data_IF_757787800698
#
_entry.id   IF_757787800698
#
_cell.length_a   1.000
_cell.length_b   1.000
_cell.length_c   1.000
_cell.angle_alpha   90.00
_cell.angle_beta   90.00
_cell.angle_gamma   90.00
#
_symmetry.space_group_name_H-M   'P 1'
#
loop_
_entity.id
_entity.type
_entity.pdbx_description
1 polymer ?
#
# COMPACT_ATOMS: atom_id res chain seq x y z
N UNK A 1 26.57 -19.56 -52.17
CA UNK A 1 25.67 -20.26 -51.95
C UNK A 1 24.96 -19.61 -50.74
N UNK A 2 24.08 -19.23 -50.95
CA UNK A 2 22.90 -18.40 -50.09
C UNK A 2 22.04 -19.87 -49.75
N UNK A 3 22.06 -20.24 -48.21
CA UNK A 3 21.18 -20.73 -48.00
C UNK A 3 19.62 -20.18 -47.33
N UNK A 4 18.49 -20.63 -48.24
CA UNK A 4 16.95 -19.96 -48.02
C UNK A 4 16.81 -20.68 -47.07
N UNK A 5 16.15 -20.34 -46.05
CA UNK A 5 15.51 -20.52 -45.18
C UNK A 5 14.16 -21.31 -45.82
N UNK A 6 13.70 -22.58 -44.99
CA UNK A 6 12.49 -23.21 -45.25
C UNK A 6 11.38 -22.47 -44.61
N UNK A 7 10.43 -22.80 -45.71
CA UNK A 7 8.93 -22.20 -45.29
C UNK A 7 8.86 -23.47 -43.90
N UNK A 8 9.23 -24.70 -43.75
CA UNK A 8 9.13 -25.71 -43.07
C UNK A 8 9.31 -25.57 -41.41
N UNK A 9 10.98 -24.77 -41.57
CA UNK A 9 11.60 -24.33 -40.54
C UNK A 9 10.63 -22.70 -39.92
N UNK A 10 10.53 -21.72 -40.36
CA UNK A 10 9.58 -20.94 -40.16
C UNK A 10 8.16 -21.17 -39.69
N UNK A 11 7.46 -22.08 -40.26
CA UNK A 11 5.89 -22.45 -39.14
C UNK A 11 6.51 -23.41 -37.83
N UNK A 12 7.68 -23.74 -38.36
CA UNK A 12 7.97 -24.59 -36.95
C UNK A 12 8.20 -23.77 -35.43
N UNK A 13 9.21 -22.91 -36.32
CA UNK A 13 9.60 -21.16 -34.95
C UNK A 13 8.14 -20.84 -34.34
N UNK A 14 7.09 -20.33 -34.99
CA UNK A 14 5.96 -19.35 -34.82
C UNK A 14 4.96 -20.28 -33.64
N UNK A 15 5.16 -21.87 -34.50
CA UNK A 15 4.66 -22.91 -33.18
C UNK A 15 5.31 -22.67 -32.03
N UNK A 16 6.06 -22.92 -31.69
CA UNK A 16 6.59 -23.26 -31.05
C UNK A 16 6.64 -21.75 -30.22
N UNK A 17 7.14 -20.62 -30.54
CA UNK A 17 6.98 -18.95 -30.04
C UNK A 17 5.17 -18.92 -29.68
N UNK A 18 4.26 -19.67 -29.91
CA UNK A 18 3.10 -19.36 -29.69
C UNK A 18 2.86 -20.47 -28.49
N UNK A 19 3.54 -21.59 -28.39
CA UNK A 19 3.13 -22.09 -27.26
C UNK A 19 4.13 -21.16 -25.96
N UNK A 20 5.57 -21.20 -26.07
CA UNK A 20 5.99 -20.36 -25.07
C UNK A 20 5.02 -19.50 -24.53
N UNK A 21 4.89 -18.62 -25.79
CA UNK A 21 4.16 -17.12 -25.27
C UNK A 21 2.71 -17.42 -24.64
N UNK A 22 2.03 -18.42 -24.59
CA UNK A 22 0.96 -18.88 -23.94
C UNK A 22 1.30 -19.32 -22.39
N UNK A 23 2.15 -19.76 -22.08
CA UNK A 23 2.43 -20.10 -20.83
C UNK A 23 3.05 -19.26 -20.27
N UNK A 24 4.22 -18.53 -21.07
CA UNK A 24 4.73 -17.91 -20.33
C UNK A 24 4.28 -16.04 -19.80
N UNK A 25 2.98 -15.68 -20.55
CA UNK A 25 2.13 -14.58 -20.25
C UNK A 25 1.83 -14.19 -19.10
N UNK A 26 0.43 -15.36 -18.90
CA UNK A 26 -0.17 -15.35 -17.35
C UNK A 26 0.79 -15.47 -16.32
N UNK A 27 1.77 -16.51 -16.33
CA UNK A 27 2.86 -16.23 -14.79
C UNK A 27 3.43 -15.19 -14.98
N UNK A 28 3.69 -14.34 -15.75
CA UNK A 28 4.89 -13.08 -15.97
C UNK A 28 3.76 -11.97 -15.53
N UNK A 29 2.28 -12.33 -15.42
CA UNK A 29 1.57 -10.67 -15.20
C UNK A 29 1.24 -11.30 -13.85
N UNK A 30 0.79 -12.54 -13.54
CA UNK A 30 0.66 -12.79 -11.17
C UNK A 30 2.50 -12.59 -10.76
N UNK A 31 3.59 -13.08 -11.30
CA UNK A 31 4.71 -12.56 -10.78
C UNK A 31 4.62 -10.76 -10.49
N UNK A 32 4.13 -10.52 -11.47
CA UNK A 32 4.56 -8.72 -11.77
C UNK A 32 3.05 -8.26 -10.64
N UNK A 33 1.89 -8.63 -10.38
CA UNK A 33 1.24 -8.26 -9.49
C UNK A 33 1.80 -8.80 -7.51
N UNK A 34 2.17 -10.12 -7.74
CA UNK A 34 2.86 -10.45 -6.24
C UNK A 34 4.37 -9.40 -5.99
N UNK A 35 4.90 -9.19 -7.33
CA UNK A 35 6.20 -8.30 -6.71
C UNK A 35 5.49 -6.83 -6.44
N UNK A 36 5.10 -6.33 -7.19
CA UNK A 36 4.57 -4.67 -6.55
C UNK A 36 3.38 -4.95 -4.96
N UNK A 37 3.05 -6.21 -4.77
CA UNK A 37 2.21 -6.35 -3.57
C UNK A 37 3.49 -6.60 -2.65
N UNK A 38 4.50 -7.04 -2.87
CA UNK A 38 5.66 -7.09 -1.86
C UNK A 38 6.35 -5.70 -1.76
N UNK A 39 6.49 -5.06 -2.90
CA UNK A 39 7.08 -3.52 -2.76
C UNK A 39 6.25 -2.89 -2.02
N UNK A 40 4.51 -2.77 -2.09
CA UNK A 40 4.42 -1.91 -1.79
C UNK A 40 4.34 -2.10 -0.16
N UNK A 41 3.99 -3.37 0.59
CA UNK A 41 4.43 -3.70 1.39
C UNK A 41 5.67 -3.11 2.42
N UNK A 42 6.08 -3.22 1.42
CA UNK A 42 7.87 -3.19 2.41
C UNK A 42 7.88 -1.35 2.27
N UNK A 43 7.47 -0.57 1.42
CA UNK A 43 7.37 0.42 1.27
C UNK A 43 6.63 1.43 2.35
N UNK A 44 5.65 0.78 2.51
CA UNK A 44 4.61 0.78 3.52
C UNK A 44 5.04 0.61 5.27
N UNK A 45 5.42 -0.22 5.02
CA UNK A 45 6.27 -0.49 6.64
C UNK A 45 7.78 0.73 6.89
N UNK A 46 8.46 1.23 5.51
CA UNK A 46 9.25 1.83 5.68
C UNK A 46 9.18 3.32 6.01
N UNK A 47 7.34 4.06 5.06
CA UNK A 47 6.80 4.56 5.53
C UNK A 47 6.42 5.20 6.97
N UNK A 48 5.79 3.85 7.35
CA UNK A 48 5.60 3.82 9.06
C UNK A 48 6.24 4.35 10.08
N UNK A 49 7.42 3.86 9.51
CA UNK A 49 9.07 3.62 10.59
C UNK A 49 9.43 5.25 10.66
N UNK A 50 9.47 5.80 9.18
CA UNK A 50 10.04 6.86 8.50
C UNK A 50 8.93 8.43 9.53
N UNK A 51 7.73 7.98 9.56
CA UNK A 51 6.69 9.14 10.03
C UNK A 51 7.38 9.17 12.08
N UNK A 52 7.19 7.86 12.42
CA UNK A 52 7.25 7.78 14.11
C UNK A 52 8.57 7.88 13.88
N UNK A 53 9.74 7.41 13.38
CA UNK A 53 11.30 8.15 13.67
C UNK A 53 11.29 9.83 13.51
N UNK A 54 10.38 10.51 12.17
CA UNK A 54 10.60 11.81 12.31
C UNK A 54 9.60 12.38 13.47
N UNK A 55 8.56 11.60 13.36
CA UNK A 55 7.68 12.93 14.93
C UNK A 55 8.68 12.65 16.47
N UNK A 56 9.15 11.39 16.38
CA UNK A 56 10.30 10.68 17.74
C UNK A 56 10.98 11.98 17.42
N UNK A 57 11.51 12.25 17.00
CA UNK A 57 12.82 13.49 16.48
C UNK A 57 12.24 14.81 16.67
N UNK A 58 11.60 15.09 16.02
CA UNK A 58 11.31 16.71 15.78
C UNK A 58 9.68 17.03 16.57
N UNK A 59 9.14 16.06 17.46
CA UNK A 59 7.39 16.29 18.46
C UNK A 59 7.04 17.29 17.28
N UNK A 60 6.57 16.89 16.19
CA UNK A 60 5.80 17.44 14.91
C UNK A 60 5.74 16.23 13.90
N UNK A 61 4.46 17.19 13.22
CA UNK A 61 4.92 16.16 11.31
C UNK A 61 4.85 17.31 10.34
N UNK A 62 5.61 17.08 9.42
CA UNK A 62 5.39 17.37 8.10
C UNK A 62 4.83 17.07 7.25
N UNK A 63 5.25 17.64 6.11
CA UNK A 63 5.17 16.97 4.55
C UNK A 63 5.14 15.35 4.59
N UNK A 64 4.73 15.15 3.83
CA UNK A 64 5.12 13.29 4.10
C UNK A 64 6.25 13.44 2.95
N UNK A 65 6.37 14.08 2.33
CA UNK A 65 7.86 14.17 1.28
C UNK A 65 9.39 14.67 2.19
N UNK A 66 9.11 15.21 3.09
CA UNK A 66 9.81 15.66 4.18
C UNK A 66 10.79 14.48 4.95
N UNK A 67 9.19 13.51 5.52
CA UNK A 67 9.18 12.56 6.42
C UNK A 67 9.61 11.26 5.73
N UNK A 68 9.38 11.37 4.33
CA UNK A 68 9.70 9.87 3.87
C UNK A 68 10.36 9.84 2.20
N UNK A 69 11.32 9.56 1.62
CA UNK A 69 11.46 9.35 0.47
C UNK A 69 10.34 8.32 -0.29
N UNK A 70 9.89 7.47 0.51
CA UNK A 70 9.11 6.04 -0.03
C UNK A 70 8.48 6.78 -1.50
N UNK A 71 8.03 6.13 -2.10
CA UNK A 71 7.82 6.08 -3.42
C UNK A 71 5.84 5.65 -3.65
N UNK A 72 5.27 6.21 -4.06
CA UNK A 72 3.81 5.96 -4.55
C UNK A 72 3.10 6.79 -3.03
N UNK A 73 3.57 7.58 -2.05
CA UNK A 73 2.73 8.42 -1.23
C UNK A 73 2.33 9.47 -1.53
N UNK A 74 1.15 9.91 -1.73
CA UNK A 74 0.76 11.13 -1.89
C UNK A 74 1.45 12.45 -0.79
N UNK A 75 1.82 13.63 -1.57
CA UNK A 75 2.71 14.68 -0.85
C UNK A 75 1.57 15.56 0.13
N UNK A 76 1.17 15.09 0.98
CA UNK A 76 -0.06 15.90 2.08
C UNK A 76 0.98 16.74 2.94
N UNK A 77 0.56 18.32 3.60
CA UNK A 77 1.18 18.92 4.36
C UNK A 77 0.11 18.31 5.65
N UNK A 78 1.16 18.09 6.57
CA UNK A 78 0.39 17.11 8.61
C UNK A 78 1.18 18.20 8.96
N UNK A 79 1.52 19.25 8.95
CA UNK A 79 2.08 20.23 10.31
C UNK A 79 1.40 20.91 10.62
N UNK A 80 -0.32 21.24 10.55
CA UNK A 80 -1.24 22.18 11.06
C UNK A 80 -2.17 21.50 10.59
N UNK A 81 -2.91 20.35 10.97
CA UNK A 81 -3.89 20.22 10.77
C UNK A 81 -5.14 19.73 11.83
N UNK A 82 -6.27 20.12 12.19
CA UNK A 82 -7.22 19.84 13.13
C UNK A 82 -8.63 19.15 12.52
N UNK A 83 -8.41 17.95 13.45
CA UNK A 83 -9.43 16.27 13.00
C UNK A 83 -8.52 15.48 12.24
N UNK A 84 -9.39 15.20 11.32
CA UNK A 84 -8.95 14.57 9.90
C UNK A 84 -8.27 14.35 8.50
N UNK A 85 -6.68 13.74 8.27
CA UNK A 85 -6.49 13.98 7.23
C UNK A 85 -6.51 12.76 6.49
N UNK A 86 -6.44 12.71 5.44
CA UNK A 86 -5.95 11.36 4.46
C UNK A 86 -4.81 11.22 4.04
N UNK A 87 -4.09 10.44 3.56
CA UNK A 87 -2.85 10.56 2.88
C UNK A 87 -3.18 8.81 1.61
N UNK A 88 -3.06 9.93 0.67
CA UNK A 88 -3.22 7.85 -0.63
C UNK A 88 -1.92 7.42 -0.87
N UNK A 89 -2.21 6.37 -0.77
CA UNK A 89 -1.19 5.44 -0.94
C UNK A 89 -1.37 4.23 -1.91
N UNK A 90 -0.34 4.29 -3.43
CA UNK A 90 -0.53 3.69 -4.76
C UNK A 90 -0.16 2.35 -4.33
N UNK A 91 -0.81 1.65 -5.15
CA UNK A 91 -0.22 -0.17 -5.20
C UNK A 91 -0.58 -0.32 -6.69
N UNK A 92 0.07 -0.74 -7.56
CA UNK A 92 0.52 -1.16 -8.48
C UNK A 92 0.03 0.65 -9.43
N UNK A 93 -1.20 0.28 -10.18
CA UNK A 93 -1.68 1.46 -11.28
C UNK A 93 -2.66 2.35 -10.13
N UNK A 94 -3.07 1.62 -9.35
CA UNK A 94 -4.23 2.15 -8.54
C UNK A 94 -3.97 3.30 -6.92
N UNK A 95 -4.21 4.47 -7.45
CA UNK A 95 -3.43 5.41 -6.23
C UNK A 95 -3.88 5.96 -5.24
N UNK A 96 -5.28 5.20 -5.31
CA UNK A 96 -6.25 5.39 -4.13
C UNK A 96 -6.30 4.08 -3.23
N UNK A 97 -5.61 3.05 -3.48
CA UNK A 97 -5.78 1.64 -2.58
C UNK A 97 -5.53 1.74 -1.35
N UNK A 98 -4.82 2.16 -1.06
CA UNK A 98 -4.45 2.36 0.61
C UNK A 98 -4.59 4.03 0.77
N UNK A 99 -4.99 4.19 2.16
CA UNK A 99 -5.04 5.13 2.70
C UNK A 99 -5.03 5.17 4.26
N UNK A 100 -3.76 6.31 4.09
CA UNK A 100 -3.25 6.78 5.44
C UNK A 100 -3.98 7.50 6.76
N UNK A 101 -4.94 7.39 7.60
CA UNK A 101 -5.79 7.99 7.95
C UNK A 101 -4.92 8.65 9.05
N UNK A 102 -4.43 10.40 9.43
CA UNK A 102 -4.01 11.08 10.44
C UNK A 102 -5.32 11.78 10.94
N UNK A 103 -5.11 11.41 12.57
CA UNK A 103 -6.14 11.90 13.43
C UNK A 103 -5.63 12.89 14.50
N UNK A 104 -5.56 14.16 14.35
CA UNK A 104 -5.18 15.51 15.66
C UNK A 104 -6.23 15.55 16.62
N UNK A 105 -5.84 15.08 17.87
CA UNK A 105 -6.80 15.11 19.16
C UNK A 105 -5.77 16.39 19.94
N UNK A 106 -6.60 16.75 21.04
CA UNK A 106 -5.65 17.69 21.71
C UNK A 106 -4.28 17.16 22.55
N UNK A 107 -4.31 16.21 22.65
CA UNK A 107 -3.44 15.16 23.62
C UNK A 107 -2.25 14.35 22.59
N UNK A 108 -2.60 14.09 21.51
CA UNK A 108 -2.41 12.90 21.12
C UNK A 108 -2.35 13.46 19.15
N UNK A 109 -1.94 12.63 18.32
CA UNK A 109 -1.91 12.42 17.20
C UNK A 109 -1.62 10.64 16.90
N UNK A 110 -2.82 10.92 16.37
CA UNK A 110 -2.95 8.75 16.25
C UNK A 110 -2.91 8.74 14.17
N UNK A 111 -2.42 7.62 14.07
CA UNK A 111 -2.23 7.16 12.52
C UNK A 111 -3.04 5.72 12.45
N UNK A 112 -3.67 5.66 11.57
CA UNK A 112 -4.32 3.82 11.03
C UNK A 112 -3.91 3.97 9.38
N UNK A 113 -3.99 2.42 8.88
CA UNK A 113 -3.95 2.66 7.41
C UNK A 113 -5.48 1.84 7.08
N UNK A 114 -6.15 2.47 6.27
CA UNK A 114 -7.41 2.32 5.83
C UNK A 114 -7.12 1.30 4.33
N UNK A 115 -8.19 0.60 4.31
CA UNK A 115 -8.36 0.05 2.83
C UNK A 115 -9.95 0.04 1.89
N UNK A 116 -10.47 0.67 2.98
CA UNK A 116 -12.09 0.71 2.85
C UNK A 116 -12.89 1.51 3.74
N UNK A 117 -14.01 1.91 3.48
CA UNK A 117 -14.59 3.29 4.60
C UNK A 117 -14.71 2.59 5.56
N UNK A 118 -15.13 0.95 5.82
CA UNK A 118 -15.23 0.43 7.07
C UNK A 118 -14.43 0.44 7.99
N UNK A 119 -12.78 0.27 7.21
CA UNK A 119 -11.57 -0.05 8.15
C UNK A 119 -10.98 1.81 8.80
N UNK A 120 -11.54 2.98 7.91
CA UNK A 120 -11.88 4.35 7.95
C UNK A 120 -12.70 4.48 9.21
N UNK A 121 -13.64 4.11 9.06
CA UNK A 121 -15.23 4.71 10.11
C UNK A 121 -14.71 3.91 11.58
N UNK A 122 -13.66 2.55 11.69
CA UNK A 122 -13.38 1.98 12.57
C UNK A 122 -11.86 2.34 13.06
N UNK A 123 -11.02 3.02 12.72
CA UNK A 123 -10.15 3.88 13.16
C UNK A 123 -10.62 5.21 13.43
N UNK A 124 -11.21 6.07 12.77
CA UNK A 124 -11.83 6.97 13.45
C UNK A 124 -12.71 6.59 15.00
N UNK A 125 -13.50 5.61 15.18
CA UNK A 125 -13.77 5.21 16.49
C UNK A 125 -12.98 5.05 17.44
N UNK A 126 -11.91 4.22 17.19
CA UNK A 126 -10.90 3.47 17.63
C UNK A 126 -10.08 5.13 18.36
N UNK A 127 -10.15 6.38 17.69
CA UNK A 127 -9.31 7.21 17.97
C UNK A 127 -10.58 8.14 18.68
N UNK A 128 -11.20 7.62 19.25
CA UNK A 128 -12.32 8.45 19.88
C UNK A 128 -12.90 7.77 21.20
N UNK A 129 -12.55 5.82 20.96
CA UNK A 129 -12.83 5.41 22.23
C UNK A 129 -11.91 4.45 22.89
N UNK A 130 -10.85 5.33 23.89
CA UNK A 130 -9.47 4.95 24.49
C UNK A 130 -9.28 3.25 24.45
N UNK A 131 -8.89 2.44 23.37
CA UNK A 131 -8.08 0.97 24.03
C UNK A 131 -9.44 0.17 23.76
N UNK A 132 -9.72 0.11 22.14
CA UNK A 132 -10.26 -0.90 21.41
C UNK A 132 -9.35 -1.51 20.38
N UNK A 133 -8.69 -2.75 20.39
CA UNK A 133 -7.88 -3.29 19.57
C UNK A 133 -9.05 -3.57 18.00
N UNK A 134 -8.59 -3.35 16.75
CA UNK A 134 -9.10 -3.40 15.77
C UNK A 134 -9.77 -5.00 15.22
N UNK A 135 -10.39 -5.31 15.93
CA UNK A 135 -10.57 -6.89 16.14
C UNK A 135 -11.25 -7.21 15.48
N UNK A 136 -11.72 -8.07 14.49
CA UNK A 136 -12.31 -8.43 13.33
C UNK A 136 -13.00 -7.58 12.07
N UNK A 137 -11.74 -6.53 11.95
CA UNK A 137 -12.11 -5.61 10.17
C UNK A 137 -11.74 -6.45 9.53
N UNK A 138 -12.49 -6.01 8.42
CA UNK A 138 -12.37 -6.24 6.60
C UNK A 138 -11.81 -5.12 6.59
N UNK A 139 -10.64 -5.48 5.83
CA UNK A 139 -9.46 -4.44 5.05
C UNK A 139 -9.20 -4.96 3.60
N UNK A 140 -10.49 -5.84 3.19
CA UNK A 140 -10.28 -6.36 1.99
C UNK A 140 -11.03 -4.86 1.06
N UNK A 141 -9.90 -4.37 -0.17
CA UNK A 141 -9.95 -3.39 -0.77
C UNK A 141 -11.07 -4.05 -1.85
N UNK A 142 -12.03 -3.33 -1.91
CA UNK A 142 -12.63 -3.48 -3.15
C UNK A 142 -12.77 -2.29 -4.75
N UNK A 143 -10.99 -2.51 -5.18
CA UNK A 143 -10.58 -2.14 -6.04
C UNK A 143 -10.19 -2.90 -6.92
N UNK A 144 -10.88 -2.14 -8.59
CA UNK A 144 -10.09 -3.19 -9.65
C UNK A 144 -8.99 -3.59 -9.90
N UNK A 145 -7.91 -2.76 -9.35
CA UNK A 145 -6.50 -3.52 -9.11
C UNK A 145 -6.33 -4.54 -8.34
N UNK A 146 -5.89 -5.76 -9.26
CA UNK A 146 -5.70 -7.09 -8.63
C UNK A 146 -4.63 -6.76 -7.26
N UNK A 147 -3.65 -6.00 -7.58
CA UNK A 147 -1.98 -6.13 -6.27
C UNK A 147 -3.23 -5.64 -5.39
N UNK A 148 -3.32 -4.46 -5.54
CA UNK A 148 -4.45 -3.41 -4.39
C UNK A 148 -5.57 -4.84 -3.20
N UNK A 149 -6.08 -5.59 -4.38
CA UNK A 149 -6.67 -6.41 -3.56
C UNK A 149 -6.01 -7.89 -3.22
N UNK A 150 -5.01 -8.49 -3.51
CA UNK A 150 -4.21 -9.39 -2.86
C UNK A 150 -3.28 -9.14 -1.72
N UNK A 151 -2.89 -7.20 -2.02
CA UNK A 151 -2.72 -6.97 -0.56
C UNK A 151 -3.24 -6.42 0.42
N UNK A 152 -4.45 -6.06 0.04
CA UNK A 152 -5.55 -5.87 1.36
C UNK A 152 -6.00 -7.10 1.96
N UNK A 153 -5.81 -7.93 1.41
CA UNK A 153 -6.13 -9.86 2.08
C UNK A 153 -4.89 -10.00 2.87
N UNK A 154 -3.41 -9.90 2.64
CA UNK A 154 -2.16 -10.44 2.86
C UNK A 154 -2.27 -9.85 4.87
N UNK A 155 -1.97 -11.28 4.71
CA UNK A 155 -2.24 -11.01 6.65
C UNK A 155 -0.94 -10.58 7.32
N UNK A 156 0.25 -10.31 6.42
CA UNK A 156 1.05 -9.19 6.75
C UNK A 156 0.61 -7.72 6.80
N UNK A 157 -0.39 -7.44 6.19
CA UNK A 157 -0.82 -6.19 5.62
C UNK A 157 -1.58 -6.19 6.68
N UNK A 158 -2.79 -7.20 7.21
CA UNK A 158 -3.58 -6.71 8.18
C UNK A 158 -2.86 -6.88 9.72
N UNK A 159 -2.15 -7.41 10.09
CA UNK A 159 -1.04 -6.98 10.93
C UNK A 159 -0.72 -5.81 11.38
N UNK A 160 -0.08 -5.11 10.57
CA UNK A 160 -0.09 -3.44 10.18
C UNK A 160 -1.02 -3.00 9.97
N UNK A 161 -2.40 -2.80 9.45
CA UNK A 161 -3.43 -2.10 9.89
C UNK A 161 -4.57 -2.61 10.81
N UNK A 162 -4.51 -3.48 11.15
CA UNK A 162 -5.14 -3.90 12.40
C UNK A 162 -4.53 -2.92 13.80
N UNK A 163 -3.27 -2.19 13.39
CA UNK A 163 -2.76 -1.34 15.21
C UNK A 163 -2.95 -0.01 14.02
N UNK A 164 -2.92 0.93 15.12
CA UNK A 164 -3.09 2.15 15.85
C UNK A 164 -1.34 2.37 16.01
N UNK A 165 -0.70 3.78 15.39
CA UNK A 165 0.22 4.42 15.88
C UNK A 165 -0.13 6.02 16.21
N UNK A 166 0.21 5.80 18.03
CA UNK A 166 0.54 6.94 18.59
C UNK A 166 1.76 7.65 18.25
N UNK A 167 1.91 8.91 17.00
CA UNK A 167 2.98 9.29 16.77
C UNK A 167 3.36 10.66 16.75
N UNK A 168 2.21 11.56 18.40
CA UNK A 168 2.71 12.42 19.41
C UNK A 168 1.80 12.34 20.54
N UNK A 169 2.04 12.61 21.35
CA UNK A 169 1.61 12.18 22.90
C UNK A 169 1.73 11.52 23.71
N UNK A 170 1.39 11.62 25.29
CA UNK A 170 2.00 10.88 26.36
C UNK A 170 1.19 9.45 26.65
N UNK A 171 2.19 8.60 26.69
CA UNK A 171 1.28 7.45 27.03
C UNK A 171 0.64 7.74 28.96
#
# INVERSE_FOLDING_TARGET
MKKAFTILELVFVIVILGILAAIALPKMSSSKDEAEVSKSLNNLKTLINDISIYTLKNDHLSSIKTMSNVSGVENVDLSNFNGIKEVNFRVGDDKECLKLVFINKADFILMGISSNEASKNAIINAANQSHEDLENIDFTSSSSNKACVILSKNENFKNLASKTYFLIGGM
#
